data_IF_121693030542
#
_entry.id   IF_121693030542
#
_cell.length_a   1.000
_cell.length_b   1.000
_cell.length_c   1.000
_cell.angle_alpha   90.00
_cell.angle_beta   90.00
_cell.angle_gamma   90.00
#
_symmetry.space_group_name_H-M   'P 1'
#
loop_
_entity.id
_entity.type
_entity.pdbx_description
1 polymer ?
#
# COMPACT_ATOMS: atom_id res chain seq x y z
N UNK A 1 -4.45 -2.37 -13.13
CA UNK A 1 -3.27 -2.02 -12.03
C UNK A 1 -3.53 -0.94 -11.62
N UNK A 2 -3.19 -1.03 -10.52
CA UNK A 2 -3.26 0.13 -9.34
C UNK A 2 -1.65 1.16 -9.74
N UNK A 3 -2.01 2.48 -9.85
CA UNK A 3 -0.86 3.28 -9.84
C UNK A 3 -1.33 4.59 -9.03
N UNK A 4 -0.80 4.90 -7.95
CA UNK A 4 -1.07 6.26 -7.14
C UNK A 4 -0.54 7.27 -7.78
N UNK A 5 0.91 7.74 -8.05
CA UNK A 5 1.56 8.34 -8.53
C UNK A 5 1.92 8.72 -10.23
N UNK A 6 0.88 9.04 -10.59
CA UNK A 6 0.86 9.13 -12.31
C UNK A 6 1.52 10.52 -12.61
N UNK A 7 1.67 11.16 -12.13
CA UNK A 7 2.83 12.45 -12.68
C UNK A 7 3.82 12.01 -13.37
N UNK A 8 3.41 12.43 -14.77
CA UNK A 8 4.84 12.18 -15.89
C UNK A 8 5.09 10.92 -16.17
N UNK A 9 4.50 9.77 -15.79
CA UNK A 9 4.24 8.14 -16.33
C UNK A 9 3.69 8.18 -17.33
N UNK A 10 3.24 8.98 -18.09
CA UNK A 10 2.24 9.16 -19.59
C UNK A 10 1.29 8.67 -19.57
N UNK A 11 0.43 8.89 -20.77
CA UNK A 11 -0.77 7.87 -20.97
C UNK A 11 -1.43 6.96 -20.72
N UNK A 12 -1.84 6.33 -19.87
CA UNK A 12 -2.27 4.71 -19.59
C UNK A 12 -1.45 3.97 -18.69
N UNK A 13 -0.78 4.11 -17.78
CA UNK A 13 0.20 3.16 -17.41
C UNK A 13 0.37 1.97 -17.31
N UNK A 14 -1.23 1.42 -16.45
CA UNK A 14 -1.79 -0.27 -17.20
C UNK A 14 -1.61 -0.45 -18.12
N UNK A 15 -1.54 0.31 -19.28
CA UNK A 15 -1.93 -0.37 -20.53
C UNK A 15 0.04 -0.44 -20.99
N UNK A 16 0.65 0.66 -20.88
CA UNK A 16 2.03 0.37 -21.09
C UNK A 16 2.76 -0.40 -20.46
N UNK A 17 2.39 -1.11 -18.92
CA UNK A 17 3.20 -2.14 -18.37
C UNK A 17 2.71 -3.45 -19.11
N UNK A 18 1.05 -3.60 -19.37
CA UNK A 18 0.74 -4.87 -20.18
C UNK A 18 1.42 -5.29 -21.61
N UNK A 19 1.81 -3.97 -21.89
CA UNK A 19 2.68 -4.26 -23.69
C UNK A 19 4.28 -4.34 -23.21
N UNK A 20 4.55 -3.97 -22.29
CA UNK A 20 6.13 -4.37 -21.77
C UNK A 20 6.03 -5.49 -21.41
N UNK A 21 5.14 -5.75 -20.84
CA UNK A 21 4.93 -7.33 -20.75
C UNK A 21 4.89 -8.28 -21.65
N UNK A 22 4.37 -7.87 -22.83
CA UNK A 22 4.33 -8.61 -24.11
C UNK A 22 2.55 -8.87 -24.11
N UNK A 23 2.33 -8.50 -23.62
CA UNK A 23 0.73 -9.37 -24.13
C UNK A 23 0.00 -8.61 -24.92
N UNK A 24 -0.67 -9.59 -25.78
CA UNK A 24 -1.27 -8.83 -27.00
C UNK A 24 -2.26 -7.32 -27.07
N UNK A 25 -2.13 -6.68 -27.69
CA UNK A 25 -2.70 -5.60 -28.09
C UNK A 25 -4.27 -5.27 -27.81
N UNK A 26 -5.20 -6.24 -28.24
CA UNK A 26 -6.12 -7.18 -28.00
C UNK A 26 -6.66 -6.83 -26.37
N UNK A 27 -5.52 -7.05 -25.41
CA UNK A 27 -6.19 -7.36 -23.74
C UNK A 27 -5.99 -5.50 -23.31
N UNK A 28 -7.53 -5.85 -23.01
CA UNK A 28 -8.34 -4.38 -22.50
C UNK A 28 -6.95 -4.19 -21.01
N UNK A 29 -7.28 -2.92 -20.93
CA UNK A 29 -6.48 -2.47 -19.23
C UNK A 29 -6.87 -1.05 -19.17
N UNK A 30 -6.87 -0.77 -17.30
CA UNK A 30 -7.36 0.32 -16.78
C UNK A 30 -6.52 0.65 -15.80
N UNK A 31 -5.78 1.44 -14.72
CA UNK A 31 -5.11 2.41 -14.38
C UNK A 31 -6.28 2.63 -13.02
N UNK A 32 -5.88 2.11 -12.07
CA UNK A 32 -6.61 2.43 -11.07
C UNK A 32 -6.20 3.21 -9.69
N UNK A 33 -6.47 4.19 -9.50
CA UNK A 33 -6.25 4.82 -8.15
C UNK A 33 -7.31 4.96 -7.41
N UNK A 34 -6.85 4.64 -5.73
CA UNK A 34 -7.76 4.70 -4.79
C UNK A 34 -6.70 4.44 -3.15
N UNK A 35 -5.60 5.92 -3.94
CA UNK A 35 -4.59 5.93 -2.76
C UNK A 35 -3.48 4.86 -2.74
N UNK A 36 -3.37 4.25 -1.71
CA UNK A 36 -2.46 2.87 -0.94
C UNK A 36 -3.12 1.91 -1.30
N UNK A 37 -4.76 1.37 -1.29
CA UNK A 37 -5.55 0.13 -1.83
C UNK A 37 -5.64 -0.13 -3.34
N UNK A 38 -4.84 1.05 -4.17
CA UNK A 38 -4.87 0.70 -5.62
C UNK A 38 -4.99 -0.87 -6.26
N UNK A 39 -3.73 -1.60 -5.61
CA UNK A 39 -3.15 -2.57 -6.02
C UNK A 39 -4.38 -3.59 -5.51
N UNK A 40 -4.55 -3.58 -4.49
CA UNK A 40 -5.42 -4.64 -3.81
C UNK A 40 -7.24 -4.22 -4.59
N UNK A 41 -7.76 -2.76 -4.51
CA UNK A 41 -8.76 -2.46 -4.90
C UNK A 41 -8.35 -3.10 -7.11
N UNK A 42 -7.56 -2.90 -7.87
CA UNK A 42 -7.36 -3.38 -8.70
C UNK A 42 -7.40 -5.01 -8.84
N UNK A 43 -7.37 -5.71 -7.72
CA UNK A 43 -7.52 -7.63 -7.94
C UNK A 43 -9.09 -7.54 -7.42
N UNK A 44 -9.72 -6.97 -6.43
CA UNK A 44 -11.20 -6.92 -6.18
C UNK A 44 -11.83 -6.66 -8.14
N UNK A 45 -11.42 -5.65 -8.21
CA UNK A 45 -12.46 -5.44 -9.70
C UNK A 45 -12.25 -6.23 -10.79
N UNK A 46 -10.76 -7.22 -10.72
CA UNK A 46 -10.77 -8.23 -11.57
C UNK A 46 -11.53 -9.48 -11.45
N UNK A 47 -11.49 -9.70 -10.01
CA UNK A 47 -12.44 -10.95 -9.56
C UNK A 47 -14.14 -10.30 -9.78
N UNK A 48 -14.26 -9.22 -9.61
CA UNK A 48 -15.76 -8.47 -10.27
C UNK A 48 -15.89 -8.86 -11.91
N UNK A 49 -15.30 -8.85 -12.59
CA UNK A 49 -15.23 -9.00 -14.09
C UNK A 49 -15.51 -10.82 -14.57
N UNK A 50 -14.01 -11.78 -13.55
CA UNK A 50 -14.44 -12.95 -13.42
C UNK A 50 -16.31 -13.18 -12.95
N UNK A 51 -16.60 -12.82 -11.96
CA UNK A 51 -18.05 -13.26 -11.16
C UNK A 51 -18.89 -13.10 -11.94
N UNK A 52 -18.60 -12.11 -12.82
CA UNK A 52 -19.75 -11.69 -13.73
C UNK A 52 -20.16 -12.21 -14.85
N UNK A 53 -18.94 -13.02 -15.37
CA UNK A 53 -19.00 -13.49 -16.45
C UNK A 53 -18.67 -12.84 -17.52
N UNK A 54 -17.75 -12.28 -17.33
CA UNK A 54 -17.21 -10.85 -18.68
C UNK A 54 -15.88 -11.22 -19.04
N UNK A 55 -14.77 -12.36 -18.03
CA UNK A 55 -12.86 -12.47 -18.38
C UNK A 55 -13.35 -13.70 -17.22
N UNK A 56 -12.54 -14.60 -18.05
CA UNK A 56 -12.41 -15.82 -17.89
C UNK A 56 -10.52 -16.08 -16.93
N UNK A 57 -10.11 -14.79 -17.16
CA UNK A 57 -8.63 -14.63 -16.94
C UNK A 57 -7.98 -13.21 -16.54
N UNK A 58 -7.53 -12.56 -15.60
CA UNK A 58 -7.70 -11.21 -15.73
C UNK A 58 -6.17 -11.24 -14.96
N UNK A 59 -5.07 -10.34 -14.99
CA UNK A 59 -3.87 -9.52 -14.35
C UNK A 59 -4.03 -8.45 -13.69
N UNK A 60 -4.27 -8.54 -12.51
CA UNK A 60 -4.33 -7.53 -11.26
C UNK A 60 -3.13 -7.17 -10.84
N UNK A 61 -2.74 -6.22 -10.10
CA UNK A 61 -1.70 -6.00 -8.73
C UNK A 61 -1.42 -3.82 -8.84
N UNK A 62 -0.52 -3.69 -8.32
CA UNK A 62 0.07 -2.49 -8.57
C UNK A 62 1.04 -2.24 -8.87
N UNK A 63 1.77 -0.78 -9.35
CA UNK A 63 3.16 -0.39 -9.54
C UNK A 63 3.67 0.78 -8.60
N UNK A 64 4.05 1.27 -8.71
CA UNK A 64 4.66 2.13 -7.81
C UNK A 64 6.34 2.70 -7.96
N UNK A 65 6.70 4.02 -8.65
CA UNK A 65 7.96 4.30 -8.32
C UNK A 65 8.20 6.28 -7.95
N UNK A 66 7.97 5.59 -6.79
CA UNK A 66 8.06 7.27 -5.98
C UNK A 66 9.15 7.88 -6.01
N UNK A 67 10.59 7.82 -6.59
CA UNK A 67 11.56 8.10 -6.42
C UNK A 67 11.62 8.65 -7.92
N UNK A 68 10.35 8.45 -9.28
CA UNK A 68 10.55 9.39 -10.26
C UNK A 68 9.56 10.15 -10.03
N UNK A 69 8.93 10.67 -9.52
CA UNK A 69 7.37 11.63 -9.14
C UNK A 69 8.10 12.83 -9.28
N UNK A 70 7.46 13.72 -10.34
CA UNK A 70 8.22 15.14 -10.48
C UNK A 70 7.70 16.35 -9.40
N UNK A 71 8.42 17.34 -9.32
CA UNK A 71 7.85 18.19 -8.95
C UNK A 71 6.96 19.14 -10.03
N UNK A 72 5.88 19.60 -9.41
CA UNK A 72 4.60 20.55 -10.49
C UNK A 72 4.60 22.05 -11.10
N UNK A 73 5.37 22.23 -12.64
CA UNK A 73 5.11 23.64 -12.32
C UNK A 73 3.61 24.07 -13.47
N UNK A 74 2.78 25.01 -12.89
CA UNK A 74 1.66 24.97 -13.44
C UNK A 74 2.11 25.75 -14.63
N UNK A 75 0.41 25.93 -15.65
CA UNK A 75 1.07 26.13 -17.15
C UNK A 75 0.97 27.72 -17.42
N UNK A 76 1.64 28.62 -18.22
CA UNK A 76 1.99 30.07 -18.05
C UNK A 76 0.61 30.34 -17.48
N UNK A 77 -1.02 30.28 -18.21
CA UNK A 77 -2.33 30.88 -17.89
C UNK A 77 -2.45 30.73 -16.48
N UNK A 78 -1.78 29.57 -15.26
CA UNK A 78 -1.86 29.43 -13.89
C UNK A 78 -0.55 30.03 -13.26
N UNK A 79 0.28 31.00 -14.08
CA UNK A 79 1.16 31.52 -13.08
C UNK A 79 1.11 32.94 -13.22
N UNK A 80 1.58 34.08 -11.62
CA UNK A 80 1.55 34.94 -11.50
C UNK A 80 2.45 35.78 -12.56
N UNK A 81 2.28 36.61 -13.05
CA UNK A 81 3.02 37.69 -14.05
C UNK A 81 4.09 37.83 -13.67
N UNK A 82 4.47 38.18 -12.41
CA UNK A 82 5.46 38.44 -11.59
C UNK A 82 5.75 38.03 -10.19
N UNK A 83 6.60 37.75 -9.31
CA UNK A 83 6.83 37.63 -7.88
C UNK A 83 7.45 35.56 -7.96
N UNK A 84 7.03 35.42 -6.59
CA UNK A 84 7.36 33.77 -5.95
C UNK A 84 6.66 33.10 -6.51
N UNK A 85 7.21 31.75 -7.08
CA UNK A 85 6.49 30.68 -7.29
C UNK A 85 6.89 29.82 -7.02
N UNK A 86 5.71 29.00 -5.89
CA UNK A 86 6.58 27.50 -5.30
C UNK A 86 5.93 26.24 -5.88
N UNK A 87 6.84 25.33 -6.24
CA UNK A 87 6.78 24.38 -7.08
C UNK A 87 6.27 23.22 -6.00
N UNK A 88 5.36 22.40 -6.21
CA UNK A 88 4.40 21.64 -5.42
C UNK A 88 5.62 20.18 -5.77
N UNK A 89 5.66 19.17 -4.72
CA UNK A 89 6.40 18.25 -4.92
C UNK A 89 5.22 17.17 -4.94
N UNK A 90 5.48 16.40 -5.86
CA UNK A 90 4.25 15.53 -6.68
C UNK A 90 4.04 14.25 -5.15
N UNK A 91 5.30 13.75 -4.92
CA UNK A 91 5.10 12.30 -3.67
C UNK A 91 4.17 13.55 -2.54
N UNK A 92 4.45 14.74 -1.99
CA UNK A 92 3.76 14.89 -1.12
C UNK A 92 1.99 15.58 -1.64
N UNK A 93 1.76 16.57 -2.85
CA UNK A 93 0.95 16.82 -3.06
C UNK A 93 -0.22 15.89 -3.49
N UNK A 94 0.04 15.19 -4.30
CA UNK A 94 -0.90 13.87 -5.28
C UNK A 94 -0.87 12.69 -4.22
N UNK A 95 0.12 12.49 -3.38
CA UNK A 95 0.71 10.79 -2.43
C UNK A 95 0.06 11.15 -0.82
N UNK A 96 0.86 12.07 -0.57
CA UNK A 96 0.64 12.39 1.15
C UNK A 96 -0.13 13.86 1.83
N UNK A 97 -0.50 13.87 1.42
CA UNK A 97 -1.41 15.31 1.65
C UNK A 97 -2.55 15.23 1.83
N UNK A 98 -3.10 15.69 2.82
CA UNK A 98 -4.76 15.38 2.94
C UNK A 98 -5.74 16.54 2.33
N UNK A 99 -6.36 16.65 1.56
CA UNK A 99 -7.10 17.54 0.94
C UNK A 99 -7.66 18.44 1.66
N UNK A 100 -7.94 18.13 2.34
CA UNK A 100 -9.40 18.50 3.30
C UNK A 100 -8.94 19.51 4.43
N UNK A 101 -7.74 18.97 5.43
CA UNK A 101 -7.28 19.37 6.28
C UNK A 101 -5.82 20.15 6.17
N UNK A 102 -5.63 20.05 5.00
CA UNK A 102 -4.16 20.35 4.51
C UNK A 102 -3.00 20.31 5.33
N UNK A 103 -2.83 18.98 5.47
CA UNK A 103 -1.84 18.64 6.33
C UNK A 103 -1.10 17.01 6.07
N UNK A 104 -0.01 16.99 6.32
CA UNK A 104 0.17 15.76 5.81
C UNK A 104 -0.25 14.12 6.64
N UNK A 105 -0.22 13.27 6.26
CA UNK A 105 -0.38 11.59 6.10
C UNK A 105 -0.44 11.53 7.69
N UNK A 106 0.99 11.95 8.04
CA UNK A 106 1.68 11.23 9.33
C UNK A 106 0.88 12.11 10.52
N UNK A 107 0.08 13.59 10.20
CA UNK A 107 -0.43 14.24 11.01
C UNK A 107 -2.04 13.26 11.60
N UNK A 108 -2.49 12.17 10.91
CA UNK A 108 -3.18 11.35 10.93
C UNK A 108 -2.84 10.38 11.69
N UNK A 109 -1.83 9.72 11.94
CA UNK A 109 -1.27 8.81 12.69
C UNK A 109 -0.80 9.70 14.14
N UNK A 110 -0.59 10.44 14.09
CA UNK A 110 -0.55 11.16 15.14
C UNK A 110 -1.66 11.35 15.99
N UNK A 111 -2.81 11.97 15.06
CA UNK A 111 -4.07 11.89 16.02
C UNK A 111 -4.62 11.12 16.25
N UNK A 112 -4.58 9.63 15.64
CA UNK A 112 -5.05 8.16 16.33
C UNK A 112 -4.15 7.63 17.32
N UNK A 113 -2.39 7.81 17.50
CA UNK A 113 -2.12 7.98 18.34
C UNK A 113 -2.50 7.61 19.64
N UNK A 114 -2.30 9.56 19.41
CA UNK A 114 -3.23 10.40 20.70
C UNK A 114 -4.62 9.71 21.07
N UNK A 115 -5.36 9.78 20.17
CA UNK A 115 -6.60 9.25 20.30
C UNK A 115 -7.53 7.90 21.09
N UNK A 116 -6.46 6.74 20.61
CA UNK A 116 -5.83 5.38 21.41
C UNK A 116 -4.86 5.09 22.08
N UNK A 117 -4.50 6.40 22.85
CA UNK A 117 -3.43 6.18 23.90
C UNK A 117 -1.88 5.50 23.17
N UNK A 118 -1.36 5.66 22.29
CA UNK A 118 -0.32 4.62 21.82
C UNK A 118 0.54 5.43 21.42
N UNK A 119 1.29 5.17 22.68
CA UNK A 119 3.01 5.40 23.28
C UNK A 119 3.61 5.62 22.13
N UNK A 120 4.81 6.96 22.34
CA UNK A 120 6.41 6.67 21.48
C UNK A 120 6.84 5.14 21.54
N UNK A 121 6.76 4.76 22.49
CA UNK A 121 7.49 3.25 23.12
C UNK A 121 6.57 2.10 22.56
N UNK A 122 5.42 1.99 22.30
CA UNK A 122 4.87 1.43 21.56
C UNK A 122 4.87 1.32 20.35
N UNK A 123 4.73 2.50 19.32
CA UNK A 123 5.18 2.43 18.05
C UNK A 123 6.45 2.01 17.51
N UNK A 124 7.56 2.42 18.76
CA UNK A 124 8.89 1.82 18.05
C UNK A 124 9.67 0.72 19.03
N UNK A 125 8.97 -0.27 19.46
CA UNK A 125 8.94 -1.34 19.49
C UNK A 125 8.17 -1.98 18.29
N UNK A 126 7.10 -1.98 18.21
CA UNK A 126 6.12 -2.29 16.84
C UNK A 126 7.10 -2.12 15.98
N UNK A 127 7.73 -0.88 15.04
CA UNK A 127 8.91 -1.20 14.08
C UNK A 127 9.68 -1.80 14.45
N UNK A 128 10.63 -2.00 15.13
CA UNK A 128 11.71 -3.32 15.78
C UNK A 128 11.12 -4.69 15.21
N UNK A 129 10.06 -4.97 15.73
CA UNK A 129 9.30 -5.91 15.75
C UNK A 129 9.68 -6.61 14.18
N UNK A 130 8.47 -5.34 13.50
CA UNK A 130 8.63 -5.59 11.90
C UNK A 130 9.78 -5.54 10.96
N UNK A 131 11.16 -5.06 11.48
CA UNK A 131 12.15 -5.03 10.65
C UNK A 131 12.95 -6.41 11.52
N UNK A 132 12.97 -6.16 12.38
CA UNK A 132 13.33 -8.16 13.09
C UNK A 132 12.47 -9.02 12.64
N UNK A 133 10.95 -9.11 12.31
CA UNK A 133 10.87 -10.00 10.81
C UNK A 133 11.15 -10.46 9.79
N UNK A 134 11.47 -9.08 9.35
CA UNK A 134 11.70 -8.97 7.96
C UNK A 134 12.98 -9.61 7.95
N UNK A 135 14.11 -9.38 8.71
CA UNK A 135 14.96 -9.52 8.73
C UNK A 135 15.32 -11.33 8.68
N UNK A 136 14.67 -11.61 9.88
CA UNK A 136 13.97 -13.24 9.70
C UNK A 136 13.79 -13.56 8.39
N UNK A 137 12.53 -13.77 8.22
CA UNK A 137 11.75 -14.15 6.70
C UNK A 137 13.23 -13.90 5.24
N UNK A 138 13.90 -12.70 5.48
CA UNK A 138 15.32 -12.62 4.61
C UNK A 138 16.48 -13.99 4.63
N UNK A 139 16.59 -13.70 6.33
CA UNK A 139 17.74 -14.78 6.47
C UNK A 139 16.97 -16.31 6.21
N UNK A 140 15.71 -16.50 6.74
CA UNK A 140 14.93 -17.79 6.18
C UNK A 140 14.77 -17.91 4.30
N UNK A 141 14.91 -17.24 3.79
CA UNK A 141 14.59 -17.16 1.99
C UNK A 141 13.11 -17.00 1.78
N UNK A 142 12.45 -16.85 2.71
CA UNK A 142 10.74 -16.62 2.40
C UNK A 142 10.43 -16.24 1.13
N UNK A 143 10.73 -14.90 1.03
CA UNK A 143 10.78 -13.84 -0.29
C UNK A 143 11.23 -14.73 -1.56
N UNK A 144 11.72 -15.76 -1.85
CA UNK A 144 12.24 -15.87 -2.85
C UNK A 144 11.46 -17.00 -4.15
N UNK A 145 9.99 -16.81 -3.43
CA UNK A 145 9.23 -17.78 -4.65
C UNK A 145 8.23 -16.54 -4.72
N UNK A 146 8.40 -15.25 -4.45
CA UNK A 146 6.99 -14.21 -4.83
C UNK A 146 7.95 -13.27 -5.52
N UNK A 147 9.43 -13.34 -5.40
CA UNK A 147 10.47 -11.63 -5.97
C UNK A 147 10.58 -12.67 -7.31
N UNK A 148 10.36 -11.66 -8.46
CA UNK A 148 10.39 -11.49 -9.34
C UNK A 148 11.56 -10.39 -10.36
N UNK A 149 13.12 -10.91 -10.35
CA UNK A 149 14.31 -10.43 -10.25
C UNK A 149 14.00 -9.13 -11.45
N UNK A 150 14.91 -7.67 -10.83
CA UNK A 150 14.35 -6.71 -12.06
C UNK A 150 16.00 -6.89 -12.75
N UNK A 151 16.18 -6.49 -13.80
CA UNK A 151 17.42 -6.55 -14.50
C UNK A 151 17.44 -5.23 -14.64
N UNK A 152 18.38 -4.22 -14.29
CA UNK A 152 18.24 -2.69 -14.89
C UNK A 152 19.62 -2.69 -15.66
N UNK A 153 19.34 -2.11 -17.01
CA UNK A 153 20.72 -2.01 -17.57
C UNK A 153 21.12 -0.82 -17.57
N UNK A 154 22.42 -0.65 -17.43
CA UNK A 154 23.32 0.19 -17.22
C UNK A 154 24.07 0.87 -18.09
N UNK A 155 24.86 1.75 -18.03
CA UNK A 155 25.92 2.22 -19.27
C UNK A 155 27.26 1.64 -18.93
N UNK A 156 27.10 0.53 -18.01
CA UNK A 156 28.95 -0.19 -18.12
C UNK A 156 28.46 -1.49 -17.30
N UNK A 157 27.17 -1.97 -18.08
CA UNK A 157 26.09 -3.37 -17.91
C UNK A 157 25.06 -3.70 -17.06
N UNK A 158 24.62 -4.84 -16.39
CA UNK A 158 23.42 -5.06 -16.15
C UNK A 158 23.27 -5.36 -14.40
N UNK A 159 22.93 -4.66 -14.12
CA UNK A 159 23.02 -5.28 -12.58
C UNK A 159 21.23 -5.44 -12.27
N UNK A 160 21.07 -6.84 -11.45
CA UNK A 160 20.08 -7.46 -10.86
C UNK A 160 19.31 -7.00 -9.94
N UNK A 161 18.42 -6.79 -9.61
CA UNK A 161 17.94 -6.01 -8.16
C UNK A 161 16.92 -7.91 -7.91
N UNK A 162 16.93 -8.22 -6.82
CA UNK A 162 16.25 -9.13 -6.36
C UNK A 162 16.33 -9.34 -4.73
N UNK A 163 16.69 -8.39 -4.48
CA UNK A 163 16.59 -8.58 -2.90
C UNK A 163 15.98 -7.18 -2.17
N UNK A 164 14.85 -6.73 -1.14
CA UNK A 164 14.01 -5.98 -0.80
C UNK A 164 15.65 -4.85 0.11
N UNK A 165 15.39 -3.62 -0.08
CA UNK A 165 16.53 -2.40 0.55
C UNK A 165 15.96 -2.15 1.17
N UNK A 166 16.35 -2.02 2.55
CA UNK A 166 16.34 -1.11 4.02
C UNK A 166 15.66 -2.14 4.99
N UNK A 167 15.18 -3.36 4.77
CA UNK A 167 15.66 -4.30 6.45
C UNK A 167 16.93 -4.13 7.04
N UNK A 168 17.65 -4.00 6.49
CA UNK A 168 18.95 -4.13 6.93
C UNK A 168 19.12 -2.98 7.93
N UNK A 169 18.43 -2.01 7.79
CA UNK A 169 18.76 -0.36 8.34
C UNK A 169 18.19 -0.24 9.89
N UNK A 170 17.69 -1.47 10.64
CA UNK A 170 17.42 -1.09 11.99
C UNK A 170 18.85 -1.12 12.50
N UNK A 171 18.81 0.09 13.49
CA UNK A 171 19.33 0.94 14.43
C UNK A 171 18.44 1.19 15.95
N UNK A 172 18.33 0.14 16.57
CA UNK A 172 17.50 -0.02 18.01
C UNK A 172 17.79 0.65 18.78
N UNK A 173 19.09 1.41 19.11
CA UNK A 173 19.35 2.83 20.13
C UNK A 173 19.26 3.64 19.20
N UNK A 174 19.37 3.68 18.21
CA UNK A 174 18.80 5.50 17.46
C UNK A 174 17.52 5.45 17.14
N UNK A 175 16.69 4.70 16.77
CA UNK A 175 14.77 4.49 17.20
C UNK A 175 14.57 5.59 17.93
N UNK A 176 14.88 5.26 19.33
CA UNK A 176 14.54 6.14 20.94
C UNK A 176 14.70 7.59 20.42
N UNK A 177 16.04 7.88 19.47
CA UNK A 177 16.17 9.28 20.02
C UNK A 177 16.02 10.30 18.23
N UNK A 178 15.06 9.27 17.33
CA UNK A 178 14.43 9.98 16.36
C UNK A 178 13.90 11.41 16.78
N UNK A 179 13.66 12.23 15.86
CA UNK A 179 12.56 13.38 16.23
C UNK A 179 11.47 12.78 15.92
N UNK A 180 10.00 13.38 15.94
CA UNK A 180 9.48 12.97 15.06
C UNK A 180 9.44 14.17 14.02
N UNK A 181 8.66 13.68 12.89
CA UNK A 181 8.78 13.76 11.62
C UNK A 181 7.68 15.08 11.49
N UNK A 182 6.42 15.10 11.99
CA UNK A 182 4.94 15.45 11.18
C UNK A 182 4.53 16.57 12.68
N UNK A 183 4.76 16.37 13.52
CA UNK A 183 4.20 17.02 15.06
C UNK A 183 5.46 17.54 15.77
N UNK A 184 5.89 19.07 15.20
CA UNK A 184 6.80 19.29 16.39
C UNK A 184 6.85 20.32 17.72
N UNK A 185 5.61 20.18 18.09
CA UNK A 185 5.00 20.72 19.11
C UNK A 185 5.63 20.59 20.61
N UNK A 186 6.19 19.36 20.56
CA UNK A 186 6.77 18.16 21.83
C UNK A 186 5.72 17.30 22.32
N UNK A 187 4.86 17.11 21.02
CA UNK A 187 3.57 15.85 21.38
C UNK A 187 3.87 15.16 20.95
N UNK A 188 4.65 15.02 19.21
CA UNK A 188 4.48 14.05 18.44
C UNK A 188 5.30 12.95 18.72
N UNK A 189 4.65 12.15 18.19
CA UNK A 189 5.31 10.51 18.48
C UNK A 189 5.92 9.73 17.10
N UNK A 190 4.93 10.13 15.85
CA UNK A 190 5.53 9.65 14.36
C UNK A 190 7.04 9.88 14.06
N UNK A 191 7.67 9.05 14.10
CA UNK A 191 9.16 9.02 13.56
C UNK A 191 9.40 8.39 12.04
N UNK A 192 10.28 8.62 11.64
CA UNK A 192 11.16 8.27 10.13
C UNK A 192 11.32 6.64 10.49
N UNK A 193 11.56 6.23 12.37
CA UNK A 193 12.02 4.71 12.36
C UNK A 193 10.78 3.92 12.47
N UNK A 194 9.19 4.25 12.58
CA UNK A 194 8.13 3.97 12.68
C UNK A 194 7.03 4.34 11.96
N UNK A 195 8.00 4.69 10.85
CA UNK A 195 6.80 4.78 9.62
C UNK A 195 7.44 4.29 8.75
N UNK A 196 6.07 4.05 7.44
CA UNK A 196 6.93 3.59 6.39
C UNK A 196 7.75 4.10 5.45
N UNK A 197 8.50 3.53 4.68
CA UNK A 197 9.47 4.75 3.50
C UNK A 197 8.67 5.27 2.75
N UNK A 198 9.37 5.67 1.77
CA UNK A 198 9.20 5.91 0.41
C UNK A 198 10.01 4.61 -0.04
N UNK A 199 9.26 4.08 -0.91
CA UNK A 199 9.61 2.85 -2.18
C UNK A 199 9.58 2.65 -3.73
N UNK A 200 10.21 1.75 -4.11
CA UNK A 200 9.26 2.00 -5.83
C UNK A 200 9.64 0.24 -5.82
N UNK A 201 8.48 -0.09 -6.43
CA UNK A 201 8.17 -1.59 -6.74
C UNK A 201 7.16 -1.60 -7.32
N UNK A 202 6.34 -3.32 -7.74
CA UNK A 202 5.60 -3.85 -8.47
C UNK A 202 4.94 -4.74 -8.09
N UNK A 203 3.81 -5.47 -7.75
CA UNK A 203 3.19 -6.65 -7.50
C UNK A 203 1.86 -7.13 -8.43
N UNK A 204 2.24 -8.26 -9.28
CA UNK A 204 0.89 -8.65 -9.85
C UNK A 204 0.32 -10.04 -9.41
N UNK A 205 -0.63 -10.24 -9.72
CA UNK A 205 -1.75 -11.65 -9.47
C UNK A 205 -2.01 -11.88 -11.01
N UNK A 206 -2.34 -13.37 -11.03
CA UNK A 206 -3.10 -14.12 -12.26
C UNK A 206 -4.33 -14.61 -11.43
N UNK A 207 -5.46 -13.88 -11.68
CA UNK A 207 -6.79 -14.50 -11.39
C UNK A 207 -7.30 -14.84 -12.38
N UNK A 208 -8.42 -16.08 -12.17
CA UNK A 208 -8.51 -17.04 -12.97
C UNK A 208 -9.84 -17.69 -12.37
N UNK A 209 -11.12 -17.84 -13.35
CA UNK A 209 -12.55 -18.91 -13.04
C UNK A 209 -12.20 -20.20 -12.46
N UNK A 210 -12.99 -21.07 -11.88
CA UNK A 210 -12.57 -21.96 -11.31
C UNK A 210 -12.45 -22.81 -12.42
N UNK A 211 -12.87 -22.79 -13.40
CA UNK A 211 -13.07 -24.23 -14.61
C UNK A 211 -11.44 -23.62 -15.13
N UNK A 212 -11.69 -22.51 -15.75
CA UNK A 212 -9.92 -22.08 -16.38
C UNK A 212 -8.56 -22.55 -15.57
N UNK A 213 -9.31 -22.50 -14.10
CA UNK A 213 -8.24 -22.92 -13.05
C UNK A 213 -7.64 -24.32 -12.95
N UNK A 214 -8.78 -24.86 -13.34
CA UNK A 214 -8.85 -26.58 -13.48
C UNK A 214 -8.15 -26.80 -14.46
N UNK A 215 -8.86 -26.64 -15.45
CA UNK A 215 -7.96 -26.37 -16.88
C UNK A 215 -6.66 -26.28 -17.04
N UNK A 216 -6.10 -25.56 -16.97
CA UNK A 216 -4.59 -24.95 -16.99
C UNK A 216 -3.75 -24.97 -15.58
N UNK A 217 -4.23 -24.95 -14.53
CA UNK A 217 -3.49 -24.83 -13.27
C UNK A 217 -3.11 -26.14 -12.75
N UNK A 218 -3.29 -27.39 -13.12
CA UNK A 218 -3.00 -28.45 -12.86
C UNK A 218 -1.34 -28.86 -12.39
N UNK A 219 -0.37 -27.99 -12.87
CA UNK A 219 1.01 -27.96 -12.46
C UNK A 219 1.29 -26.82 -11.78
N UNK A 220 0.01 -25.89 -11.47
CA UNK A 220 0.45 -24.88 -10.57
C UNK A 220 -0.91 -24.32 -9.81
N UNK A 221 -0.78 -24.88 -8.75
CA UNK A 221 -1.72 -25.18 -7.44
C UNK A 221 -1.98 -23.62 -7.01
N UNK A 222 -3.71 -23.59 -7.58
CA UNK A 222 -4.23 -22.48 -7.28
C UNK A 222 -4.18 -21.93 -5.93
N UNK A 223 -3.44 -21.06 -5.56
CA UNK A 223 -3.36 -20.33 -4.35
C UNK A 223 -3.63 -20.45 -3.10
N UNK A 224 -4.91 -19.42 -3.58
CA UNK A 224 -5.98 -19.21 -2.97
C UNK A 224 -7.29 -18.86 -4.17
N UNK A 225 -8.13 -19.23 -2.71
CA UNK A 225 -9.33 -18.59 -3.55
C UNK A 225 -9.98 -17.23 -2.99
N UNK A 226 -10.42 -16.15 -3.92
CA UNK A 226 -11.12 -14.87 -3.32
C UNK A 226 -12.56 -15.41 -2.56
N UNK A 227 -12.57 -15.33 -1.24
CA UNK A 227 -13.71 -15.55 -0.59
C UNK A 227 -14.51 -14.10 -0.73
N UNK A 228 -14.39 -13.24 -0.44
CA UNK A 228 -14.72 -11.60 -0.13
C UNK A 228 -13.63 -10.88 -1.14
N UNK A 229 -14.72 -9.19 -0.82
CA UNK A 229 -14.15 -7.98 -0.65
C UNK A 229 -15.00 -7.12 0.32
N UNK A 230 -14.31 -5.75 0.70
CA UNK A 230 -15.03 -4.90 0.84
C UNK A 230 -13.75 -3.75 0.95
N UNK A 231 -15.12 -2.91 0.67
CA UNK A 231 -14.39 -1.21 0.55
C UNK A 231 -15.09 -0.42 1.60
N UNK A 232 -14.50 -0.27 2.76
CA UNK A 232 -15.24 1.14 3.68
C UNK A 232 -14.54 2.47 3.74
N UNK A 233 -15.17 3.49 4.22
CA UNK A 233 -14.75 4.69 4.46
C UNK A 233 -15.12 5.38 5.92
N UNK A 234 -14.12 6.55 6.32
CA UNK A 234 -14.24 7.09 7.25
C UNK A 234 -13.94 8.72 7.07
N UNK A 235 -13.97 9.06 8.23
CA UNK A 235 -13.35 10.63 8.13
C UNK A 235 -11.65 10.57 7.41
N UNK A 236 -11.61 11.45 6.73
CA UNK A 236 -10.16 11.28 6.37
C UNK A 236 -9.12 11.43 7.55
N UNK A 237 -9.53 12.12 8.29
CA UNK A 237 -8.22 11.86 9.49
C UNK A 237 -8.05 10.84 10.36
N UNK A 238 -9.34 9.95 10.22
CA UNK A 238 -9.36 8.74 11.34
C UNK A 238 -9.00 7.62 10.16
N UNK A 239 -8.45 7.77 8.79
CA UNK A 239 -8.40 7.03 8.16
C UNK A 239 -7.55 5.54 8.25
N UNK A 240 -6.26 5.83 9.39
CA UNK A 240 -5.42 5.01 10.04
C UNK A 240 -6.50 3.50 10.89
N UNK A 241 -7.76 4.26 10.92
CA UNK A 241 -8.63 3.02 11.21
C UNK A 241 -9.82 2.60 10.43
N UNK A 242 -9.56 3.64 8.88
CA UNK A 242 -10.49 2.76 8.33
C UNK A 242 -10.72 0.95 7.73
N UNK A 243 -9.27 0.36 7.90
CA UNK A 243 -9.52 -1.02 7.91
C UNK A 243 -10.11 -1.40 9.05
N UNK A 244 -10.51 -1.00 10.54
CA UNK A 244 -11.53 -1.76 11.30
C UNK A 244 -12.81 -1.47 10.76
N UNK A 245 -13.58 -0.51 9.84
CA UNK A 245 -14.43 -0.65 9.38
C UNK A 245 -14.72 -1.82 8.22
N UNK A 246 -14.04 -1.83 7.20
CA UNK A 246 -13.66 -2.56 6.34
C UNK A 246 -13.53 -4.32 6.53
N UNK A 247 -12.62 -4.24 7.32
CA UNK A 247 -12.49 -6.15 7.76
C UNK A 247 -13.48 -6.37 8.26
N UNK A 248 -15.20 -5.87 9.37
CA UNK A 248 -15.64 -7.00 9.51
C UNK A 248 -16.78 -7.27 8.70
N UNK A 249 -17.12 -5.78 7.46
CA UNK A 249 -17.84 -6.06 6.40
C UNK A 249 -17.53 -7.04 5.18
N UNK A 250 -15.95 -7.35 5.15
CA UNK A 250 -15.57 -8.44 4.60
C UNK A 250 -15.81 -10.30 5.05
N UNK A 251 -15.43 -9.80 6.82
CA UNK A 251 -15.87 -11.16 7.27
C UNK A 251 -16.87 -11.66 7.12
N UNK A 252 -17.67 -10.96 7.88
CA UNK A 252 -19.66 -11.12 7.24
C UNK A 252 -19.96 -11.17 5.71
N UNK A 253 -19.54 -10.84 4.77
CA UNK A 253 -19.65 -11.47 2.71
C UNK A 253 -18.83 -12.68 3.09
N UNK A 254 -17.82 -13.11 3.38
CA UNK A 254 -17.18 -14.49 3.51
C UNK A 254 -17.98 -15.60 4.41
N UNK A 255 -18.80 -14.83 5.33
CA UNK A 255 -19.44 -15.60 6.54
C UNK A 255 -18.25 -16.58 7.15
N UNK A 256 -17.07 -15.90 7.72
CA UNK A 256 -16.29 -16.44 8.74
C UNK A 256 -16.09 -15.61 9.86
N UNK A 257 -15.72 -16.21 10.58
CA UNK A 257 -15.05 -15.21 12.22
C UNK A 257 -13.93 -14.75 12.14
N UNK A 258 -13.36 -13.83 12.97
CA UNK A 258 -12.23 -12.85 13.14
C UNK A 258 -11.42 -14.42 13.17
N UNK A 259 -11.78 -15.33 14.12
CA UNK A 259 -10.87 -16.64 14.68
C UNK A 259 -10.41 -17.43 14.14
N UNK A 260 -11.71 -17.74 12.76
CA UNK A 260 -10.96 -18.80 11.78
C UNK A 260 -10.15 -18.04 10.23
N UNK A 261 -9.50 -16.89 10.68
CA UNK A 261 -8.64 -16.11 10.07
C UNK A 261 -6.99 -16.69 10.42
N UNK A 262 -6.34 -17.51 9.91
CA UNK A 262 -4.92 -18.21 10.33
C UNK A 262 -3.99 -16.83 10.36
N UNK A 263 -3.99 -15.79 9.40
CA UNK A 263 -3.11 -14.73 8.84
C UNK A 263 -3.48 -13.81 8.37
N UNK A 264 -3.06 -12.70 8.70
CA UNK A 264 -3.43 -11.12 8.52
C UNK A 264 -2.63 -10.69 8.45
N UNK A 265 -2.60 -9.88 7.13
CA UNK A 265 -1.70 -8.92 6.72
C UNK A 265 -2.30 -7.16 6.03
N UNK A 266 -1.97 -6.97 7.66
CA UNK A 266 -2.28 -4.94 7.65
C UNK A 266 -0.81 -4.39 6.72
N UNK A 267 -1.29 -3.62 6.15
CA UNK A 267 -0.01 -2.56 5.48
C UNK A 267 0.34 -1.52 6.78
N UNK A 268 1.91 -1.79 7.14
CA UNK A 268 2.38 -0.84 8.17
C UNK A 268 2.90 0.66 7.53
N UNK A 269 1.70 1.27 7.24
CA UNK A 269 2.29 2.41 6.87
C UNK A 269 2.40 3.49 8.25
N UNK A 270 2.20 3.43 9.23
CA UNK A 270 2.77 4.03 10.63
C UNK A 270 2.51 2.95 11.35
N UNK A 271 3.93 2.69 12.37
CA UNK A 271 2.98 2.05 13.78
C UNK A 271 2.40 1.47 14.76
N UNK A 272 1.25 3.37 14.40
CA UNK A 272 0.06 3.61 14.78
C UNK A 272 -0.76 3.54 14.14
N UNK A 273 -1.36 2.77 13.14
CA UNK A 273 -2.17 2.32 12.28
C UNK A 273 -2.36 0.86 12.97
N UNK A 274 -1.16 -0.13 13.13
CA UNK A 274 -1.35 -1.63 13.38
C UNK A 274 -1.67 -1.14 14.56
N UNK A 275 -0.91 -0.76 16.09
CA UNK A 275 -1.54 -0.67 17.07
C UNK A 275 -2.62 -0.18 17.90
N UNK A 276 -3.16 0.86 16.59
CA UNK A 276 -5.22 1.03 16.48
C UNK A 276 -5.60 -0.03 16.02
N UNK A 277 -5.56 -0.67 14.70
CA UNK A 277 -6.31 -2.16 14.49
C UNK A 277 -6.25 -2.83 15.24
N UNK A 278 -5.77 -3.13 15.83
CA UNK A 278 -5.72 -4.44 17.17
C UNK A 278 -6.28 -4.22 18.44
N UNK A 279 -6.46 -2.63 18.94
CA UNK A 279 -6.72 -2.16 20.05
C UNK A 279 -8.41 -1.83 19.61
N UNK A 280 -8.83 -1.75 18.09
CA UNK A 280 -10.06 -1.55 17.95
C UNK A 280 -10.92 -2.62 17.48
N UNK A 281 -9.85 -3.44 16.97
CA UNK A 281 -10.87 -4.95 16.17
C UNK A 281 -10.73 -5.79 17.97
N UNK A 282 -10.54 -5.60 18.42
CA UNK A 282 -10.42 -6.32 19.91
C UNK A 282 -11.53 -5.94 20.79
N UNK A 283 -12.22 -4.49 20.64
CA UNK A 283 -13.48 -3.45 21.53
C UNK A 283 -14.61 -4.00 21.17
N UNK A 284 -14.44 -3.87 19.62
CA UNK A 284 -15.95 -3.83 19.01
C UNK A 284 -17.16 -5.09 19.45
N UNK A 285 -16.83 -5.53 20.90
CA UNK A 285 -17.85 -6.76 21.10
C UNK A 285 -19.14 -5.77 21.74
N UNK A 286 -19.20 -4.74 22.10
CA UNK A 286 -20.53 -4.07 23.17
C UNK A 286 -21.13 -2.82 22.86
N UNK A 287 -20.14 -2.17 21.30
CA UNK A 287 -20.67 -0.51 21.52
C UNK A 287 -20.78 -0.21 19.78
N UNK A 288 -22.23 -0.66 18.98
CA UNK A 288 -22.53 0.50 17.77
C UNK A 288 -23.99 0.07 17.89
N UNK A 289 -25.09 0.38 18.52
CA UNK A 289 -26.12 0.42 18.20
C UNK A 289 -26.45 2.09 17.87
N UNK A 290 -26.32 2.62 16.31
CA UNK A 290 -27.00 3.92 16.10
C UNK A 290 -27.07 3.65 14.67
#
# INVERSE_FOLDING_TARGET
MGNVLQGSVGQAPARQASIFAGLSPTVESMTVNKVCASGLKAVALAAQNIQLGLADAQVAGGMENMSRVPYYLPRSSQLPPFGEIKLEDGLIKDGLWDVYNKFHMGICAETTAKKYEISREDQDEYAIQSYQRAQKAWNENKFADEIAPVTVKGKKGETVVERDEGYENLRVDKMKTLKPAFLRDGTGTVTAGNASTMNDGASALVLASKDLAREFGQGNRALARIVSSADAAIDPVDFPVAPAKAVPIALERAGITKDQVAVWEFNEAFAAVIKANEKVSTHHVEDDQY
#
